data_IF_157806271841
#
_entry.id   IF_157806271841
#
_cell.length_a   1.000
_cell.length_b   1.000
_cell.length_c   1.000
_cell.angle_alpha   90.00
_cell.angle_beta   90.00
_cell.angle_gamma   90.00
#
_symmetry.space_group_name_H-M   'P 1'
#
loop_
_entity.id
_entity.type
_entity.pdbx_description
1 polymer ?
#
# COMPACT_ATOMS: atom_id res chain seq x y z
N UNK A 1 38.09 -11.55 -26.83
CA UNK A 1 37.14 -12.36 -25.70
C UNK A 1 37.68 -13.35 -24.90
N UNK A 2 37.47 -12.76 -23.85
CA UNK A 2 38.86 -13.57 -22.12
C UNK A 2 37.77 -15.00 -22.34
N UNK A 3 38.45 -15.92 -22.43
CA UNK A 3 38.48 -17.23 -22.13
C UNK A 3 38.61 -17.81 -21.02
N UNK A 4 37.97 -17.62 -19.87
CA UNK A 4 38.19 -18.05 -18.71
C UNK A 4 37.07 -19.08 -18.85
N UNK A 5 37.97 -20.80 -19.04
CA UNK A 5 37.01 -22.03 -19.28
C UNK A 5 36.26 -21.80 -17.93
N UNK A 6 35.90 -21.23 -16.78
CA UNK A 6 34.64 -21.13 -15.84
C UNK A 6 33.37 -20.79 -16.26
N UNK A 7 33.23 -19.98 -17.01
CA UNK A 7 31.96 -19.54 -17.45
C UNK A 7 32.01 -19.82 -19.49
N UNK A 8 32.00 -20.74 -19.45
CA UNK A 8 32.10 -21.19 -20.99
C UNK A 8 30.69 -20.72 -21.20
N UNK A 9 29.43 -21.56 -20.55
CA UNK A 9 27.99 -21.63 -20.49
C UNK A 9 27.67 -20.36 -21.02
N UNK A 10 28.22 -18.95 -19.44
CA UNK A 10 27.55 -17.94 -20.28
C UNK A 10 27.65 -16.66 -21.64
N UNK A 11 29.31 -17.18 -21.62
CA UNK A 11 29.17 -17.34 -23.23
C UNK A 11 28.73 -17.96 -24.37
N UNK A 12 28.15 -19.31 -24.32
CA UNK A 12 27.65 -19.55 -25.21
C UNK A 12 25.81 -19.44 -25.22
N UNK A 13 25.36 -18.57 -23.88
CA UNK A 13 24.17 -17.80 -23.89
C UNK A 13 24.13 -16.97 -24.56
N UNK A 14 25.22 -15.97 -24.58
CA UNK A 14 25.31 -14.57 -25.53
C UNK A 14 25.71 -14.94 -26.91
N UNK A 15 26.08 -15.87 -27.19
CA UNK A 15 26.00 -16.35 -28.22
C UNK A 15 25.36 -16.79 -28.80
N UNK A 16 24.30 -17.44 -28.74
CA UNK A 16 22.99 -18.07 -28.68
C UNK A 16 22.18 -17.02 -29.22
N UNK A 17 21.84 -16.28 -28.13
CA UNK A 17 21.05 -14.81 -28.55
C UNK A 17 21.43 -13.72 -29.39
N UNK A 18 22.85 -14.00 -29.71
CA UNK A 18 23.50 -13.10 -30.83
C UNK A 18 23.43 -13.48 -32.43
N UNK A 19 23.33 -15.04 -32.31
CA UNK A 19 23.14 -15.49 -33.96
C UNK A 19 21.10 -15.64 -33.86
N UNK A 20 20.85 -15.79 -32.71
CA UNK A 20 19.11 -15.61 -33.15
C UNK A 20 18.50 -13.92 -33.46
N UNK A 21 19.56 -12.92 -33.24
CA UNK A 21 19.28 -11.36 -32.89
C UNK A 21 20.18 -11.14 -33.27
N UNK A 22 20.33 -10.79 -34.47
CA UNK A 22 21.94 -9.92 -34.99
C UNK A 22 21.67 -8.18 -35.36
N UNK A 23 21.13 -8.07 -34.99
CA UNK A 23 20.60 -6.40 -34.53
C UNK A 23 21.68 -5.40 -34.27
N UNK A 24 21.84 -4.64 -34.37
CA UNK A 24 22.08 -3.13 -33.24
C UNK A 24 22.39 -3.36 -32.61
N UNK A 25 20.72 -3.04 -31.89
CA UNK A 25 20.83 -2.99 -30.57
C UNK A 25 20.72 -4.81 -29.14
N UNK A 26 20.79 -5.30 -30.26
CA UNK A 26 21.75 -6.90 -29.65
C UNK A 26 22.66 -6.68 -29.50
N UNK A 27 23.65 -5.92 -30.24
CA UNK A 27 25.26 -6.21 -30.21
C UNK A 27 25.34 -4.88 -28.94
N UNK A 28 24.52 -3.94 -28.71
CA UNK A 28 25.19 -2.92 -27.64
C UNK A 28 24.47 -3.48 -26.43
N UNK A 29 23.73 -4.50 -26.20
CA UNK A 29 23.63 -5.50 -25.23
C UNK A 29 24.49 -5.93 -24.42
N UNK A 30 24.65 -6.89 -25.59
CA UNK A 30 25.86 -7.88 -25.72
C UNK A 30 27.07 -6.62 -24.96
N UNK A 31 27.52 -5.69 -25.88
CA UNK A 31 28.46 -4.88 -24.98
C UNK A 31 28.21 -4.47 -23.71
N UNK A 32 27.44 -4.11 -23.13
CA UNK A 32 26.92 -3.56 -21.74
C UNK A 32 27.19 -4.47 -20.91
N UNK A 33 26.46 -6.05 -21.07
CA UNK A 33 26.49 -6.90 -20.86
C UNK A 33 28.06 -7.41 -19.90
N UNK A 34 29.19 -7.08 -20.94
CA UNK A 34 30.47 -7.47 -20.74
C UNK A 34 31.14 -6.79 -19.87
N UNK A 35 30.66 -5.02 -20.57
CA UNK A 35 31.36 -3.97 -19.62
C UNK A 35 30.87 -4.14 -18.06
N UNK A 36 29.76 -4.24 -17.97
CA UNK A 36 29.16 -4.44 -16.40
C UNK A 36 29.60 -5.82 -15.70
N UNK A 37 30.41 -6.66 -16.38
CA UNK A 37 31.55 -7.58 -16.12
C UNK A 37 30.25 -8.99 -15.25
N UNK A 38 29.27 -9.07 -16.04
CA UNK A 38 27.78 -10.15 -15.86
C UNK A 38 28.85 -11.59 -15.62
N UNK A 39 29.83 -11.87 -16.34
CA UNK A 39 30.78 -13.38 -16.55
C UNK A 39 30.76 -14.06 -15.06
N UNK A 40 31.54 -12.79 -14.66
CA UNK A 40 32.05 -12.94 -13.40
C UNK A 40 30.93 -12.62 -12.13
N UNK A 41 30.08 -12.35 -12.20
CA UNK A 41 29.12 -12.03 -10.98
C UNK A 41 28.05 -12.69 -10.92
N UNK A 42 27.40 -13.63 -11.89
CA UNK A 42 26.21 -14.19 -12.39
C UNK A 42 26.45 -15.60 -12.89
N UNK A 43 25.05 -16.58 -12.56
CA UNK A 43 25.81 -17.69 -13.56
C UNK A 43 24.77 -17.78 -14.80
N UNK A 44 24.98 -18.37 -16.08
CA UNK A 44 24.44 -18.45 -16.79
C UNK A 44 23.10 -18.92 -17.12
N UNK A 45 22.70 -19.74 -15.91
CA UNK A 45 20.93 -19.49 -15.70
C UNK A 45 20.69 -18.16 -15.20
N UNK A 46 21.38 -17.84 -14.09
CA UNK A 46 20.81 -16.31 -13.60
C UNK A 46 20.81 -15.74 -14.98
N UNK A 47 22.00 -15.34 -15.88
CA UNK A 47 21.80 -14.61 -16.79
C UNK A 47 20.02 -14.57 -18.00
N UNK A 48 20.39 -16.22 -18.32
CA UNK A 48 18.92 -16.72 -18.57
C UNK A 48 17.78 -16.10 -18.35
N UNK A 49 17.88 -16.51 -17.16
CA UNK A 49 16.09 -16.66 -16.43
C UNK A 49 16.19 -14.52 -16.11
N UNK A 50 17.02 -13.77 -15.55
CA UNK A 50 17.05 -12.27 -15.49
C UNK A 50 17.07 -11.12 -16.83
N UNK A 51 17.46 -11.52 -18.03
CA UNK A 51 17.64 -10.74 -18.93
C UNK A 51 16.91 -11.14 -20.56
N UNK A 52 16.75 -12.59 -20.46
CA UNK A 52 16.84 -13.34 -22.34
C UNK A 52 14.96 -13.78 -21.82
N UNK A 53 14.56 -14.92 -20.64
CA UNK A 53 13.51 -15.97 -20.94
C UNK A 53 12.39 -14.73 -20.30
N UNK A 54 11.18 -14.59 -21.46
CA UNK A 54 9.88 -14.44 -21.32
C UNK A 54 10.07 -12.41 -21.44
N UNK A 55 11.43 -11.73 -21.67
CA UNK A 55 12.10 -9.93 -21.17
C UNK A 55 11.46 -9.54 -23.09
N UNK A 56 10.96 -8.38 -23.05
CA UNK A 56 10.84 -7.77 -24.46
C UNK A 56 12.34 -7.18 -25.07
N UNK A 57 12.12 -6.99 -26.19
CA UNK A 57 13.32 -6.54 -27.21
C UNK A 57 13.27 -5.01 -26.42
N UNK A 58 12.17 -4.33 -26.22
CA UNK A 58 12.67 -3.13 -25.16
C UNK A 58 13.19 -3.21 -24.09
N UNK A 59 12.92 -4.43 -23.18
CA UNK A 59 14.11 -4.15 -22.11
C UNK A 59 15.34 -4.24 -22.24
N UNK A 60 15.57 -5.01 -23.38
CA UNK A 60 16.84 -5.87 -23.54
C UNK A 60 17.37 -4.32 -23.58
N UNK A 61 17.30 -3.52 -25.06
CA UNK A 61 17.21 -2.75 -25.27
C UNK A 61 17.60 -1.65 -24.35
N UNK A 62 16.34 -1.01 -23.36
CA UNK A 62 16.72 -0.31 -22.47
C UNK A 62 18.12 -0.59 -21.03
N UNK A 63 18.35 -1.77 -21.45
CA UNK A 63 19.51 -2.61 -19.96
C UNK A 63 20.86 -2.12 -20.98
N UNK A 64 21.09 -1.78 -22.23
CA UNK A 64 21.90 -1.12 -23.23
C UNK A 64 22.22 0.08 -22.96
N UNK A 65 21.28 1.10 -22.12
CA UNK A 65 21.48 2.54 -22.20
C UNK A 65 22.07 2.41 -20.44
N UNK A 66 22.10 1.59 -19.68
CA UNK A 66 22.51 1.71 -18.43
C UNK A 66 23.69 1.98 -18.26
N UNK A 67 24.63 2.21 -17.00
CA UNK A 67 25.38 2.29 -16.35
C UNK A 67 25.89 0.70 -15.87
N UNK A 68 27.13 0.37 -15.59
CA UNK A 68 27.55 -0.75 -15.47
C UNK A 68 27.02 -1.01 -13.55
N UNK A 69 26.93 0.48 -13.14
CA UNK A 69 27.06 0.77 -11.23
C UNK A 69 25.43 0.16 -11.60
N UNK A 70 24.12 0.59 -12.46
CA UNK A 70 22.94 0.55 -12.52
C UNK A 70 22.97 -1.20 -12.82
N UNK A 71 23.54 -1.40 -13.43
CA UNK A 71 23.71 -2.81 -13.97
C UNK A 71 23.95 -4.21 -12.77
N UNK A 72 24.91 -3.61 -12.01
CA UNK A 72 25.08 -4.22 -10.73
C UNK A 72 24.04 -3.97 -9.81
N UNK A 73 23.42 -2.64 -9.83
CA UNK A 73 22.17 -2.86 -8.47
C UNK A 73 21.38 -3.59 -9.05
N UNK A 74 21.10 -3.58 -10.74
CA UNK A 74 19.71 -4.64 -10.72
C UNK A 74 19.68 -6.28 -10.84
N UNK A 75 21.26 -6.48 -10.77
CA UNK A 75 21.71 -7.95 -9.67
C UNK A 75 21.58 -7.93 -9.07
N UNK A 76 21.93 -6.82 -7.43
CA UNK A 76 21.77 -7.49 -6.33
C UNK A 76 20.24 -7.34 -6.34
N UNK A 77 19.21 -6.38 -6.96
CA UNK A 77 17.81 -6.84 -6.32
C UNK A 77 17.32 -8.20 -6.84
N UNK A 78 18.15 -8.78 -7.68
CA UNK A 78 17.39 -10.23 -8.45
C UNK A 78 18.37 -11.19 -7.40
N UNK A 79 19.26 -10.68 -6.84
CA UNK A 79 20.06 -12.02 -6.02
C UNK A 79 19.11 -11.87 -4.36
N UNK A 80 18.54 -10.88 -4.08
CA UNK A 80 17.52 -11.08 -3.06
C UNK A 80 16.72 -11.17 -3.67
N UNK A 81 15.64 -11.28 -4.53
CA UNK A 81 14.33 -11.93 -4.99
C UNK A 81 14.68 -13.14 -4.97
N UNK A 82 15.56 -13.86 -5.82
CA UNK A 82 15.48 -15.26 -5.14
C UNK A 82 16.22 -15.87 -3.79
N UNK A 83 16.64 -15.01 -3.20
CA UNK A 83 16.79 -15.69 -1.52
C UNK A 83 16.02 -15.23 -0.81
N UNK A 84 14.63 -14.73 -1.71
CA UNK A 84 13.23 -14.37 -0.42
C UNK A 84 12.27 -15.71 -0.04
N UNK A 85 12.06 -16.03 0.83
CA UNK A 85 11.83 -17.01 1.48
C UNK A 85 9.50 -17.06 0.95
N UNK A 86 9.64 -15.70 -0.31
CA UNK A 86 8.30 -15.92 -0.71
C UNK A 86 8.29 -15.99 -2.06
N UNK A 87 7.39 -16.77 -2.48
CA UNK A 87 7.27 -16.78 -3.88
C UNK A 87 6.91 -14.95 -4.39
N UNK A 88 7.65 -14.78 -5.32
CA UNK A 88 7.50 -13.12 -5.81
C UNK A 88 6.95 -13.34 -7.07
N UNK A 89 5.49 -12.51 -6.99
CA UNK A 89 4.55 -12.60 -8.45
C UNK A 89 5.40 -11.68 -8.96
N UNK A 90 5.00 -11.22 -10.33
CA UNK A 90 5.47 -10.04 -11.35
C UNK A 90 6.82 -9.57 -11.28
N UNK A 91 7.72 -10.65 -11.13
CA UNK A 91 9.22 -10.33 -11.33
C UNK A 91 9.67 -9.31 -12.54
N UNK A 92 9.19 -10.27 -13.56
CA UNK A 92 9.54 -9.46 -14.91
C UNK A 92 9.07 -8.18 -14.99
N UNK A 93 7.97 -7.77 -14.96
CA UNK A 93 7.07 -6.66 -15.31
C UNK A 93 7.38 -5.94 -14.25
N UNK A 94 8.23 -5.93 -12.62
CA UNK A 94 8.70 -5.49 -11.92
C UNK A 94 9.90 -4.95 -12.35
N UNK A 95 10.96 -5.68 -13.48
CA UNK A 95 12.25 -5.70 -13.82
C UNK A 95 12.34 -4.81 -14.66
N UNK A 96 11.29 -5.17 -16.08
CA UNK A 96 10.75 -4.19 -16.96
C UNK A 96 10.65 -2.68 -16.58
N UNK A 97 10.22 -2.40 -15.62
CA UNK A 97 9.66 -1.09 -15.15
C UNK A 97 10.64 -0.85 -14.56
N UNK A 98 11.87 -0.94 -13.74
CA UNK A 98 12.88 -0.75 -12.90
C UNK A 98 13.81 -0.41 -14.10
N UNK A 99 13.84 -1.49 -15.10
CA UNK A 99 14.81 -1.31 -16.38
C UNK A 99 14.57 0.13 -17.14
N UNK A 100 13.33 -0.01 -17.30
CA UNK A 100 12.55 1.15 -18.02
C UNK A 100 12.98 2.84 -17.44
N UNK A 101 12.68 2.57 -16.59
CA UNK A 101 12.77 3.86 -15.52
C UNK A 101 14.21 4.73 -15.38
N UNK A 102 15.26 3.40 -15.00
CA UNK A 102 16.34 3.67 -14.86
C UNK A 102 16.89 3.99 -16.31
N UNK A 103 16.86 3.41 -17.18
CA UNK A 103 17.27 3.72 -18.48
C UNK A 103 17.05 5.62 -18.96
N UNK A 104 16.20 6.31 -18.16
CA UNK A 104 15.77 7.48 -19.20
C UNK A 104 15.89 8.86 -17.97
N UNK A 105 16.09 8.78 -16.67
CA UNK A 105 16.68 9.64 -15.72
C UNK A 105 16.45 9.31 -14.46
N UNK A 106 17.25 9.84 -13.61
CA UNK A 106 17.32 9.52 -11.89
C UNK A 106 15.47 9.79 -11.73
N UNK A 107 15.01 8.82 -11.06
CA UNK A 107 13.57 8.35 -10.67
C UNK A 107 13.50 9.68 -9.64
N UNK A 108 14.19 10.77 -8.70
CA UNK A 108 13.84 11.56 -7.96
C UNK A 108 13.90 13.10 -8.69
N UNK A 109 14.09 12.92 -9.98
CA UNK A 109 13.87 14.15 -10.68
C UNK A 109 13.07 14.27 -11.70
N UNK A 110 12.80 12.59 -12.39
CA UNK A 110 11.74 12.69 -12.82
C UNK A 110 10.24 13.77 -12.93
N UNK A 111 9.76 14.39 -14.26
CA UNK A 111 8.69 15.02 -14.25
C UNK A 111 7.58 13.96 -14.56
N UNK A 112 6.50 14.60 -14.00
CA UNK A 112 5.16 13.59 -14.15
C UNK A 112 5.19 12.75 -15.67
N UNK A 113 5.55 14.27 -17.26
CA UNK A 113 5.65 13.81 -18.20
C UNK A 113 6.22 12.82 -18.55
N UNK A 114 7.32 12.88 -17.92
CA UNK A 114 8.56 11.90 -18.24
C UNK A 114 8.27 10.31 -17.94
N UNK A 115 7.89 10.45 -16.67
CA UNK A 115 7.07 9.08 -16.18
C UNK A 115 6.26 8.36 -16.60
N UNK A 116 5.26 9.56 -17.27
CA UNK A 116 4.20 8.61 -18.11
C UNK A 116 4.58 8.35 -19.94
N UNK A 117 5.93 9.21 -20.24
CA UNK A 117 6.25 8.76 -21.23
C UNK A 117 7.21 7.78 -21.41
N UNK A 118 8.18 7.51 -19.95
CA UNK A 118 8.25 6.06 -19.91
C UNK A 118 7.32 4.53 -19.62
N UNK A 119 6.40 5.11 -18.92
CA UNK A 119 5.20 3.98 -18.78
C UNK A 119 4.63 3.14 -20.28
N UNK A 120 4.15 4.79 -21.31
CA UNK A 120 3.57 4.28 -22.22
C UNK A 120 4.27 3.85 -22.91
N UNK A 121 5.61 4.08 -23.31
CA UNK A 121 6.52 3.72 -24.50
C UNK A 121 7.41 2.53 -24.18
N UNK A 122 8.09 2.37 -22.84
CA UNK A 122 9.58 1.87 -22.36
C UNK A 122 9.45 0.81 -21.75
N UNK A 123 8.18 0.60 -20.67
CA UNK A 123 8.00 -0.27 -19.95
C UNK A 123 7.34 -1.37 -20.43
N UNK A 124 6.06 -1.40 -19.84
CA UNK A 124 5.52 -2.84 -19.82
C UNK A 124 3.90 -2.71 -20.60
N UNK A 125 4.54 -2.42 -22.11
CA UNK A 125 3.26 -2.46 -23.17
C UNK A 125 2.25 -3.27 -22.92
N UNK A 126 2.76 -4.69 -22.43
CA UNK A 126 1.59 -5.82 -22.81
C UNK A 126 1.25 -5.96 -21.19
N UNK A 127 1.20 -5.54 -20.50
CA UNK A 127 0.61 -6.45 -18.80
C UNK A 127 0.18 -5.20 -18.16
N UNK A 128 -0.26 -4.11 -18.18
CA UNK A 128 -1.71 -3.85 -17.82
C UNK A 128 -1.94 -2.64 -18.59
N UNK A 129 -3.67 -2.56 -18.50
CA UNK A 129 -4.61 -1.96 -19.11
C UNK A 129 -4.26 -0.04 -19.46
N UNK A 130 -3.83 -0.26 -21.20
CA UNK A 130 -3.30 1.41 -21.21
C UNK A 130 -4.34 2.43 -20.24
N UNK A 131 -5.31 2.11 -20.16
CA UNK A 131 -6.70 2.89 -19.61
C UNK A 131 -6.13 3.55 -18.13
N UNK A 132 -5.09 2.70 -17.28
CA UNK A 132 -4.58 3.13 -16.15
C UNK A 132 -3.65 3.41 -15.62
N UNK A 133 -2.72 4.08 -17.04
CA UNK A 133 -1.32 4.64 -16.76
C UNK A 133 -1.24 5.65 -15.46
N UNK A 134 -1.75 6.61 -15.67
CA UNK A 134 -1.63 7.86 -14.76
C UNK A 134 -2.01 7.32 -13.42
N UNK A 135 -3.14 6.33 -13.37
CA UNK A 135 -2.91 5.30 -11.66
C UNK A 135 -1.55 4.97 -11.43
N UNK A 136 -1.14 4.25 -12.29
CA UNK A 136 -0.01 3.86 -11.96
C UNK A 136 0.91 4.40 -11.64
N UNK A 137 1.47 5.73 -12.64
CA UNK A 137 2.25 6.81 -12.46
C UNK A 137 2.21 7.22 -11.10
N UNK A 138 0.88 7.27 -10.54
CA UNK A 138 0.79 8.04 -9.11
C UNK A 138 0.82 7.42 -7.89
N UNK A 139 0.77 5.74 -8.33
CA UNK A 139 0.97 5.30 -7.22
C UNK A 139 2.01 4.57 -6.95
N UNK A 140 3.13 4.30 -8.14
CA UNK A 140 4.71 4.20 -8.30
C UNK A 140 5.38 5.03 -7.28
N UNK A 141 4.95 6.74 -7.62
CA UNK A 141 5.50 7.50 -7.15
C UNK A 141 5.30 7.81 -5.35
N UNK A 142 4.10 7.32 -5.19
CA UNK A 142 3.64 7.53 -3.90
C UNK A 142 4.31 6.80 -2.80
N UNK A 143 4.29 5.22 -3.37
CA UNK A 143 4.68 4.37 -2.47
C UNK A 143 6.47 4.28 -2.69
N UNK A 144 6.90 4.70 -3.64
CA UNK A 144 8.49 4.96 -3.98
C UNK A 144 8.77 6.27 -2.79
N UNK A 145 7.82 7.07 -2.88
CA UNK A 145 8.24 8.29 -1.74
C UNK A 145 7.83 7.60 0.11
N UNK A 146 7.26 6.46 -0.22
CA UNK A 146 6.83 6.03 1.29
C UNK A 146 7.85 5.27 1.53
N UNK A 147 8.51 4.20 0.41
CA UNK A 147 9.20 3.45 1.26
C UNK A 147 10.60 4.48 1.42
N UNK A 148 10.91 5.55 0.75
CA UNK A 148 12.17 6.57 1.08
C UNK A 148 12.42 7.16 2.13
N UNK A 149 10.98 7.16 2.64
CA UNK A 149 10.99 7.97 3.96
C UNK A 149 11.17 7.01 5.25
N UNK A 150 10.28 5.68 5.37
CA UNK A 150 10.43 4.69 6.42
C UNK A 150 12.09 4.16 5.97
N UNK A 151 12.27 3.49 4.96
CA UNK A 151 13.32 2.23 4.49
C UNK A 151 14.54 3.79 3.99
N UNK A 152 14.77 4.36 5.33
CA UNK A 152 16.41 5.16 4.61
C UNK A 152 18.04 4.74 4.17
N UNK A 153 17.78 3.18 4.72
CA UNK A 153 18.98 2.63 4.10
C UNK A 153 18.95 1.59 3.14
N UNK A 154 17.72 1.86 2.21
CA UNK A 154 17.54 0.84 1.28
C UNK A 154 17.74 1.89 0.08
N UNK A 155 18.61 1.08 -0.55
CA UNK A 155 19.16 1.91 -1.63
C UNK A 155 18.11 2.69 -2.94
N UNK A 156 17.84 3.38 -3.43
CA UNK A 156 16.95 3.61 -4.32
C UNK A 156 16.41 2.86 -5.39
N UNK A 157 17.21 2.25 -5.68
CA UNK A 157 16.46 1.16 -7.14
C UNK A 157 15.83 0.26 -6.59
N UNK A 158 16.17 0.16 -4.88
CA UNK A 158 15.27 -0.95 -4.18
C UNK A 158 14.00 -0.59 -3.78
N UNK A 159 14.15 0.62 -3.42
CA UNK A 159 12.73 1.51 -2.67
C UNK A 159 12.08 1.65 -4.61
N UNK A 160 12.18 1.44 -5.60
CA UNK A 160 11.56 1.65 -6.52
C UNK A 160 11.18 0.73 -7.19
N UNK A 161 12.00 -0.47 -6.97
CA UNK A 161 11.52 -2.00 -7.41
C UNK A 161 10.24 -2.25 -7.04
N UNK A 162 10.45 -2.41 -5.05
CA UNK A 162 9.04 -2.22 -4.43
C UNK A 162 8.17 -2.13 -4.64
N UNK A 163 8.31 -0.44 -4.82
CA UNK A 163 6.95 0.64 -5.16
C UNK A 163 6.32 -0.13 -6.30
N UNK A 164 7.18 -0.35 -7.55
CA UNK A 164 6.67 -0.80 -8.81
C UNK A 164 5.88 -2.01 -8.29
N UNK A 165 6.39 -3.19 -7.88
CA UNK A 165 5.83 -4.37 -7.48
C UNK A 165 4.48 -3.95 -6.55
N UNK A 166 5.00 -3.47 -5.80
CA UNK A 166 3.61 -3.38 -4.64
C UNK A 166 2.28 -2.50 -5.60
N UNK A 167 2.52 -1.61 -6.43
CA UNK A 167 1.94 -0.77 -7.22
C UNK A 167 1.27 -2.19 -8.10
N UNK A 168 1.83 -2.57 -9.10
CA UNK A 168 1.80 -4.02 -9.98
C UNK A 168 0.38 -4.78 -9.08
N UNK A 169 0.33 -5.13 -7.69
CA UNK A 169 -0.13 -6.49 -7.20
C UNK A 169 -1.60 -5.66 -6.54
N UNK A 170 -1.61 -4.62 -6.03
CA UNK A 170 -2.62 -3.27 -5.45
C UNK A 170 -3.65 -3.12 -6.98
N UNK A 171 -3.02 -2.88 -8.28
CA UNK A 171 -3.88 -2.28 -9.18
C UNK A 171 -4.58 -3.77 -9.91
N UNK A 172 -3.94 -4.68 -9.96
CA UNK A 172 -4.72 -6.25 -10.50
C UNK A 172 -5.62 -6.70 -9.47
N UNK A 173 -5.43 -6.76 -7.82
CA UNK A 173 -6.46 -6.88 -6.95
C UNK A 173 -7.64 -5.85 -6.99
N UNK A 174 -7.12 -4.69 -7.25
CA UNK A 174 -8.25 -3.82 -7.54
C UNK A 174 -9.18 -3.62 -8.66
N UNK A 175 -8.37 -4.06 -10.00
CA UNK A 175 -9.41 -4.51 -11.46
C UNK A 175 -10.04 -5.76 -10.98
N UNK A 176 -9.63 -6.61 -10.10
CA UNK A 176 -10.00 -7.94 -9.94
C UNK A 176 -11.45 -7.84 -9.06
N UNK A 177 -11.31 -6.79 -8.30
CA UNK A 177 -13.02 -6.41 -7.77
C UNK A 177 -13.79 -5.00 -8.02
N UNK A 178 -13.55 -4.86 -9.10
CA UNK A 178 -14.46 -3.52 -9.05
C UNK A 178 -14.79 -3.47 -10.91
N UNK A 179 -15.99 -3.78 -10.30
CA UNK A 179 -16.58 -3.74 -12.14
C UNK A 179 -16.51 -2.58 -13.39
N UNK A 180 -16.16 -1.41 -12.73
CA UNK A 180 -16.35 -0.27 -13.51
C UNK A 180 -14.90 0.80 -13.66
N UNK A 181 -14.20 1.23 -14.64
CA UNK A 181 -12.94 1.73 -14.83
C UNK A 181 -12.88 3.11 -13.92
N UNK A 182 -14.26 4.07 -14.35
CA UNK A 182 -14.38 4.87 -13.13
C UNK A 182 -13.84 4.39 -11.52
N UNK A 183 -14.38 3.63 -11.12
CA UNK A 183 -14.30 3.19 -9.98
C UNK A 183 -13.38 2.71 -9.69
N UNK A 184 -12.07 2.42 -10.59
CA UNK A 184 -10.76 2.01 -10.26
C UNK A 184 -10.22 3.32 -10.46
N UNK A 185 -9.96 3.87 -10.95
CA UNK A 185 -10.06 5.40 -10.73
C UNK A 185 -9.56 6.45 -9.47
N UNK A 186 -10.84 5.92 -9.14
CA UNK A 186 -11.29 6.42 -7.26
C UNK A 186 -10.58 5.54 -6.44
N UNK A 187 -10.47 4.21 -6.38
CA UNK A 187 -10.11 3.62 -5.46
C UNK A 187 -8.43 3.44 -5.56
N UNK A 188 -8.15 4.07 -6.67
CA UNK A 188 -6.42 4.32 -6.95
C UNK A 188 -5.97 5.64 -6.01
N UNK A 189 -7.06 6.71 -6.53
CA UNK A 189 -6.79 7.93 -5.80
C UNK A 189 -6.84 7.72 -4.32
N UNK A 190 -7.74 6.86 -3.99
CA UNK A 190 -8.38 6.49 -2.63
C UNK A 190 -7.08 6.20 -1.44
N UNK A 191 -6.34 5.03 -2.03
CA UNK A 191 -4.90 4.94 -1.86
C UNK A 191 -3.75 5.71 -1.92
N UNK A 192 -3.66 6.54 -2.62
CA UNK A 192 -2.94 7.18 -2.87
C UNK A 192 -2.63 8.20 -1.65
N UNK A 193 -3.81 8.73 -1.93
CA UNK A 193 -4.51 10.11 -0.53
C UNK A 193 -3.86 9.41 0.79
N UNK A 194 -4.27 7.91 0.99
CA UNK A 194 -3.98 7.18 1.95
C UNK A 194 -2.45 7.33 2.45
N UNK A 195 -1.98 6.61 1.38
CA UNK A 195 0.20 6.67 2.08
C UNK A 195 0.51 8.15 2.09
N UNK A 196 -0.45 9.55 1.42
CA UNK A 196 -0.07 10.59 1.48
C UNK A 196 -0.34 11.17 2.80
N UNK A 197 -1.34 10.40 3.52
CA UNK A 197 -1.79 10.74 4.56
C UNK A 197 -3.12 12.10 4.32
N UNK A 198 -3.61 12.27 3.29
CA UNK A 198 -4.87 12.74 2.75
C UNK A 198 -5.59 12.26 3.21
N UNK A 199 -6.29 11.83 4.54
CA UNK A 199 -7.31 11.34 4.78
C UNK A 199 -8.94 11.97 3.83
N UNK A 200 -9.07 13.23 3.65
CA UNK A 200 -10.32 13.62 3.28
C UNK A 200 -10.55 13.11 1.29
N UNK A 201 -9.12 13.19 0.57
CA UNK A 201 -9.68 13.06 -0.65
C UNK A 201 -9.35 11.52 -0.26
N UNK A 202 -8.75 10.76 0.19
CA UNK A 202 -9.09 9.34 0.17
C UNK A 202 -10.29 8.42 0.69
N UNK A 203 -11.12 9.40 1.22
CA UNK A 203 -12.62 9.20 1.56
C UNK A 203 -13.84 9.60 0.27
N UNK A 204 -13.15 10.53 0.08
CA UNK A 204 -14.26 10.95 -1.34
C UNK A 204 -14.22 9.49 -2.35
N UNK A 205 -12.72 9.62 -2.70
CA UNK A 205 -12.21 8.77 -3.71
C UNK A 205 -12.67 7.28 -3.34
N UNK A 206 -12.60 6.95 -2.00
CA UNK A 206 -12.96 5.76 -1.77
C UNK A 206 -14.81 5.42 -1.92
N UNK A 207 -15.10 6.40 -1.46
CA UNK A 207 -16.68 6.44 -1.57
C UNK A 207 -17.22 6.80 -3.06
N UNK A 208 -16.30 7.27 -3.59
CA UNK A 208 -17.38 7.13 -5.07
C UNK A 208 -16.72 6.23 -5.59
N UNK A 209 -15.85 5.32 -5.57
CA UNK A 209 -15.65 3.68 -5.84
C UNK A 209 -15.45 2.76 -5.34
N UNK A 210 -16.81 2.72 -4.20
CA UNK A 210 -17.25 1.27 -3.57
C UNK A 210 -18.81 1.31 -3.89
N UNK A 211 -19.32 0.45 -5.17
CA UNK A 211 -20.79 0.34 -5.01
C UNK A 211 -21.15 -0.78 -3.92
N UNK A 212 -20.39 -1.36 -3.47
CA UNK A 212 -20.50 -2.75 -2.07
C UNK A 212 -21.29 -2.21 -1.02
N UNK A 213 -22.04 -2.77 -0.11
CA UNK A 213 -22.12 -2.25 1.36
C UNK A 213 -21.21 -3.27 2.35
N UNK A 214 -20.50 -3.07 2.97
CA UNK A 214 -19.67 -4.32 3.95
C UNK A 214 -17.87 -3.88 3.58
N UNK A 215 -17.35 -4.69 4.35
CA UNK A 215 -15.51 -4.11 4.30
C UNK A 215 -15.27 -5.43 3.16
N UNK A 216 -13.86 -4.82 2.84
CA UNK A 216 -13.12 -5.83 1.97
C UNK A 216 -11.42 -5.21 2.19
N UNK A 217 -10.57 -6.54 1.92
CA UNK A 217 -9.07 -5.78 1.68
C UNK A 217 -9.01 -5.70 0.24
N UNK A 218 -8.49 -4.50 -0.16
CA UNK A 218 -7.51 -4.24 -0.89
C UNK A 218 -6.05 -4.53 -1.29
N UNK A 219 -6.27 -5.73 -1.34
CA UNK A 219 -4.68 -6.27 -1.62
C UNK A 219 -4.19 -6.64 -0.22
N UNK A 220 -2.97 -6.97 0.18
CA UNK A 220 -2.21 -7.60 1.13
C UNK A 220 -2.38 -6.14 2.71
N UNK A 221 -2.14 -5.06 2.40
CA UNK A 221 -1.74 -3.57 2.94
C UNK A 221 -2.78 -2.86 3.47
N UNK A 222 -4.07 -3.04 2.37
CA UNK A 222 -5.41 -1.56 2.44
C UNK A 222 -6.41 -2.44 2.56
N UNK A 223 -7.35 -1.94 3.72
CA UNK A 223 -8.68 -2.38 3.59
C UNK A 223 -10.00 -1.00 4.02
N UNK A 224 -10.85 -1.73 3.17
CA UNK A 224 -11.86 -0.46 2.65
C UNK A 224 -12.99 -1.04 3.39
N UNK A 225 -13.48 -0.14 4.54
CA UNK A 225 -15.29 -0.52 5.17
C UNK A 225 -15.96 0.91 4.66
N UNK A 226 -17.14 0.17 4.30
CA UNK A 226 -18.09 1.26 4.02
C UNK A 226 -19.23 1.23 5.35
N UNK A 227 -19.36 2.21 5.66
CA UNK A 227 -20.36 2.32 6.82
C UNK A 227 -21.55 3.04 5.97
N UNK A 228 -23.04 2.65 6.41
CA UNK A 228 -24.02 3.33 6.06
C UNK A 228 -24.09 4.16 7.21
N UNK A 229 -24.33 5.31 6.73
CA UNK A 229 -24.33 6.81 7.73
C UNK A 229 -25.74 6.84 7.66
N UNK A 230 -26.55 7.34 9.03
CA UNK A 230 -27.29 8.26 9.48
C UNK A 230 -28.47 8.27 8.42
N UNK A 231 -29.70 8.22 8.11
CA UNK A 231 -30.54 9.04 7.13
C UNK A 231 -29.90 8.66 5.59
N UNK A 232 -29.50 7.43 5.31
CA UNK A 232 -28.90 7.51 3.92
C UNK A 232 -27.97 7.53 3.62
N UNK A 233 -26.88 7.21 2.50
CA UNK A 233 -25.83 6.80 1.92
C UNK A 233 -25.11 6.19 3.01
N UNK A 234 -23.42 6.12 2.09
CA UNK A 234 -22.45 5.19 2.77
C UNK A 234 -20.95 6.20 2.81
N UNK A 235 -20.48 6.00 3.54
CA UNK A 235 -19.12 6.86 4.13
C UNK A 235 -17.91 5.35 4.01
N UNK A 236 -16.70 5.37 2.78
CA UNK A 236 -15.61 5.02 2.91
C UNK A 236 -14.95 4.94 3.94
N UNK A 237 -14.17 4.12 4.72
CA UNK A 237 -13.44 4.41 5.87
C UNK A 237 -11.96 3.21 5.80
N UNK A 238 -10.92 3.60 5.21
CA UNK A 238 -9.96 3.27 5.22
C UNK A 238 -8.96 2.74 6.07
N UNK A 239 -8.01 1.43 6.09
CA UNK A 239 -7.35 0.89 6.96
C UNK A 239 -5.89 0.62 5.95
N UNK A 240 -4.57 0.82 6.67
CA UNK A 240 -3.58 0.62 6.36
C UNK A 240 -2.83 -0.15 7.26
N UNK A 241 -2.61 -1.56 6.76
CA UNK A 241 -1.68 -2.11 7.92
C UNK A 241 -0.21 -1.84 6.97
N UNK A 242 0.57 -1.39 8.38
CA UNK A 242 1.91 -0.77 8.14
C UNK A 242 2.94 -1.88 8.59
N UNK A 243 4.33 -1.65 8.64
CA UNK A 243 5.32 -2.55 9.05
C UNK A 243 5.38 -3.43 10.90
N UNK A 244 5.24 -4.18 10.64
CA UNK A 244 5.15 -5.01 11.80
C UNK A 244 3.79 -5.08 12.08
N UNK A 245 2.53 -5.14 11.18
CA UNK A 245 1.07 -5.59 11.08
C UNK A 245 0.22 -4.41 12.29
N UNK A 246 0.27 -3.51 12.24
CA UNK A 246 0.03 -2.07 12.98
C UNK A 246 -1.19 -1.73 11.88
N UNK A 247 -2.30 -1.78 12.14
CA UNK A 247 -3.29 -1.17 11.66
C UNK A 247 -3.39 0.48 11.52
N UNK A 248 -3.61 1.34 11.14
CA UNK A 248 -3.47 2.55 10.78
C UNK A 248 -5.03 2.86 10.52
N UNK A 249 -5.83 4.15 11.01
CA UNK A 249 -7.36 4.33 10.80
C UNK A 249 -7.33 5.80 9.77
N UNK A 250 -6.21 6.48 8.88
CA UNK A 250 -6.16 7.56 8.55
C UNK A 250 -6.42 8.55 9.79
N UNK A 251 -6.66 9.87 9.47
CA UNK A 251 -7.26 10.69 10.20
C UNK A 251 -8.33 11.29 10.45
N UNK A 252 -8.34 11.86 11.71
CA UNK A 252 -9.54 12.39 12.88
C UNK A 252 -10.98 12.71 12.14
N UNK A 253 -10.83 13.34 10.95
CA UNK A 253 -12.05 14.35 10.73
C UNK A 253 -13.37 13.60 10.24
N UNK A 254 -13.50 11.98 10.11
CA UNK A 254 -14.05 11.41 9.01
C UNK A 254 -15.09 10.24 10.33
N UNK A 255 -15.15 10.95 11.56
CA UNK A 255 -16.48 10.61 12.67
C UNK A 255 -17.45 11.35 12.55
N UNK A 256 -17.46 12.52 12.36
CA UNK A 256 -18.40 13.94 11.94
C UNK A 256 -19.08 13.67 10.70
N UNK A 257 -18.44 13.19 9.91
CA UNK A 257 -19.29 12.98 8.47
C UNK A 257 -19.92 11.64 8.50
N UNK A 258 -19.56 10.25 9.12
CA UNK A 258 -20.02 9.47 9.40
C UNK A 258 -21.26 9.31 10.83
N UNK A 259 -21.21 10.49 11.48
CA UNK A 259 -22.73 10.72 11.63
C UNK A 259 -23.85 11.58 11.55
N UNK A 260 -22.99 12.01 10.57
CA UNK A 260 -23.78 13.45 9.48
C UNK A 260 -23.97 14.72 10.53
N UNK A 261 -22.98 14.88 11.62
CA UNK A 261 -23.27 16.11 12.51
C UNK A 261 -22.74 17.42 11.79
N UNK A 262 -24.03 18.17 11.30
CA UNK A 262 -24.01 19.02 10.86
C UNK A 262 -24.15 20.60 11.62
N UNK A 263 -24.70 19.98 13.05
CA UNK A 263 -25.00 20.91 13.75
C UNK A 263 -23.78 21.76 14.62
N UNK A 264 -23.31 23.04 14.22
CA UNK A 264 -21.82 23.47 14.88
C UNK A 264 -22.02 23.88 16.48
N UNK A 265 -22.64 23.50 17.42
CA UNK A 265 -22.73 23.56 19.00
C UNK A 265 -22.45 22.09 19.52
N UNK A 266 -22.08 20.90 18.45
CA UNK A 266 -21.90 19.45 18.29
C UNK A 266 -20.47 19.41 18.24
N UNK A 267 -19.73 18.56 19.29
CA UNK A 267 -18.58 18.03 18.73
C UNK A 267 -19.15 16.27 18.72
N UNK A 268 -18.17 15.55 17.25
CA UNK A 268 -18.84 14.03 17.53
C UNK A 268 -17.52 14.10 18.30
N UNK A 269 -17.87 13.14 18.99
CA UNK A 269 -16.88 12.51 20.19
C UNK A 269 -16.98 11.16 19.57
N UNK A 270 -15.68 10.40 19.75
CA UNK A 270 -15.04 9.08 19.49
C UNK A 270 -15.51 8.47 21.35
N UNK A 271 -16.16 7.15 21.20
CA UNK A 271 -16.62 6.42 22.21
C UNK A 271 -15.37 5.65 22.79
N UNK A 272 -15.11 5.07 21.97
CA UNK A 272 -13.07 4.28 21.69
C UNK A 272 -12.14 5.52 21.57
N UNK A 273 -11.78 5.82 22.64
CA UNK A 273 -10.96 7.32 21.68
C UNK A 273 -9.63 6.75 21.00
N UNK A 274 -9.32 7.94 20.05
CA UNK A 274 -8.49 7.70 18.96
C UNK A 274 -7.02 7.14 19.35
N UNK A 275 -6.55 7.94 20.55
CA UNK A 275 -5.66 7.84 21.16
C UNK A 275 -5.13 6.38 21.39
N UNK A 276 -5.63 5.74 21.30
CA UNK A 276 -5.77 4.34 21.93
C UNK A 276 -5.84 3.16 20.87
N UNK A 277 -5.90 3.82 19.77
CA UNK A 277 -5.91 2.67 18.27
C UNK A 277 -4.86 1.84 18.11
N UNK A 278 -3.93 2.23 18.84
CA UNK A 278 -2.61 0.88 19.03
C UNK A 278 -2.89 -0.44 20.00
N UNK A 279 -4.27 -0.32 20.75
CA UNK A 279 -4.05 -1.22 21.99
C UNK A 279 -4.91 -2.50 21.17
N UNK A 280 -4.25 -3.79 21.84
CA UNK A 280 -4.02 -4.44 20.98
C UNK A 280 -5.85 -5.19 21.00
N UNK A 281 -7.01 -4.75 21.96
CA UNK A 281 -7.81 -5.09 21.16
C UNK A 281 -8.90 -4.70 20.33
N UNK A 282 -8.32 -3.17 19.98
CA UNK A 282 -8.82 -2.24 19.42
C UNK A 282 -8.31 -2.76 17.63
N UNK A 283 -6.94 -3.28 17.61
CA UNK A 283 -5.71 -3.94 16.31
C UNK A 283 -6.71 -5.25 16.12
N UNK A 284 -7.10 -5.80 16.89
CA UNK A 284 -7.81 -7.32 16.83
C UNK A 284 -9.18 -7.08 16.22
N UNK A 285 -10.13 -6.07 16.61
CA UNK A 285 -11.05 -6.15 15.95
C UNK A 285 -11.36 -5.58 14.80
N UNK A 286 -10.07 -4.54 14.47
CA UNK A 286 -10.12 -4.01 13.26
C UNK A 286 -9.68 -5.08 12.16
N UNK A 287 -9.34 -6.69 12.84
CA UNK A 287 -8.73 -7.89 11.72
C UNK A 287 -10.15 -8.67 12.05
N UNK A 288 -11.03 -8.27 12.92
CA UNK A 288 -12.63 -9.17 12.54
C UNK A 288 -13.28 -9.21 11.44
N UNK A 289 -13.95 -10.42 11.04
CA UNK A 289 -14.79 -10.43 10.64
C UNK A 289 -15.59 -9.52 10.29
N UNK A 290 -15.66 -8.26 10.92
CA UNK A 290 -16.52 -7.38 10.94
C UNK A 290 -15.88 -5.79 10.90
N UNK A 291 -14.59 -6.20 10.77
CA UNK A 291 -13.37 -5.01 10.93
C UNK A 291 -13.84 -3.50 11.22
N UNK A 292 -13.81 -3.37 12.68
CA UNK A 292 -13.83 -2.42 13.56
C UNK A 292 -13.36 -1.05 12.89
N UNK A 293 -13.83 -0.03 12.51
CA UNK A 293 -12.71 1.59 12.47
C UNK A 293 -13.00 1.99 13.41
N UNK A 294 -12.21 2.87 13.65
CA UNK A 294 -12.30 3.75 14.98
C UNK A 294 -13.21 5.06 14.26
N UNK A 295 -13.55 5.02 13.18
CA UNK A 295 -14.19 6.59 12.81
C UNK A 295 -15.35 5.97 12.36
N UNK A 296 -15.81 4.83 12.60
CA UNK A 296 -17.45 4.53 12.34
C UNK A 296 -18.40 4.71 12.95
N UNK A 297 -19.41 4.96 12.23
CA UNK A 297 -20.55 5.75 13.24
C UNK A 297 -20.95 4.93 14.38
N UNK A 298 -20.87 3.59 14.71
CA UNK A 298 -20.85 3.14 15.99
C UNK A 298 -20.31 3.24 17.22
N UNK A 299 -19.01 4.08 16.64
CA UNK A 299 -18.36 4.46 17.54
C UNK A 299 -18.71 5.89 17.96
N UNK A 300 -19.19 6.66 17.35
CA UNK A 300 -19.72 7.94 17.32
C UNK A 300 -20.73 8.46 17.92
N UNK A 301 -20.63 9.67 18.84
CA UNK A 301 -22.02 9.87 19.07
C UNK A 301 -21.60 11.47 19.32
N UNK A 302 -22.73 12.21 19.02
CA UNK A 302 -23.20 14.06 18.98
C UNK A 302 -22.81 14.51 20.21
N UNK A 303 -22.00 15.16 20.79
CA UNK A 303 -22.04 15.92 22.22
C UNK A 303 -22.21 17.11 21.93
N UNK A 304 -22.94 17.96 22.78
CA UNK A 304 -22.48 19.12 23.08
C UNK A 304 -20.91 20.10 23.45
N UNK A 305 -20.50 20.92 22.84
CA UNK A 305 -19.36 21.07 23.04
C UNK A 305 -18.90 21.43 24.72
N UNK A 306 -19.63 22.36 25.54
CA UNK A 306 -19.81 21.91 26.61
C UNK A 306 -19.03 20.65 27.68
N UNK A 307 -19.75 19.90 27.19
CA UNK A 307 -19.81 18.57 27.57
C UNK A 307 -17.94 17.49 27.09
N UNK A 308 -18.04 18.36 25.88
CA UNK A 308 -16.94 17.69 25.56
C UNK A 308 -15.81 18.38 25.01
N UNK A 309 -15.01 18.83 26.64
CA UNK A 309 -14.15 19.17 27.10
C UNK A 309 -12.65 18.38 26.94
N UNK A 310 -11.52 18.68 27.35
CA UNK A 310 -10.39 17.66 28.11
C UNK A 310 -10.81 16.63 28.74
N UNK A 311 -10.81 15.57 28.66
CA UNK A 311 -11.28 14.33 29.14
C UNK A 311 -10.48 13.22 29.70
N UNK A 312 -9.51 13.54 29.93
CA UNK A 312 -8.42 12.10 30.31
C UNK A 312 -8.81 10.84 30.90
N UNK A 313 -9.75 11.14 32.45
CA UNK A 313 -10.20 10.52 32.93
C UNK A 313 -11.42 9.48 32.07
N UNK A 314 -11.93 10.08 30.67
CA UNK A 314 -13.32 8.81 30.24
C UNK A 314 -11.73 8.22 29.42
N UNK A 315 -11.05 8.62 28.84
CA UNK A 315 -9.90 8.21 28.45
C UNK A 315 -9.37 6.76 29.31
N UNK A 316 -8.74 7.24 30.23
CA UNK A 316 -8.32 5.96 31.37
C UNK A 316 -9.38 5.02 31.67
N UNK A 317 -10.53 5.04 31.71
CA UNK A 317 -12.23 4.10 32.08
C UNK A 317 -12.05 3.18 31.29
N UNK A 318 -11.93 4.03 29.85
CA UNK A 318 -11.70 2.98 28.33
C UNK A 318 -10.61 2.08 28.58
N UNK A 319 -9.46 2.44 28.45
CA UNK A 319 -8.28 2.19 28.67
C UNK A 319 -8.40 0.96 29.58
N UNK A 320 -8.92 0.77 31.06
CA UNK A 320 -9.26 0.26 32.25
C UNK A 320 -9.76 -0.75 31.70
N UNK A 321 -11.02 -0.64 30.88
CA UNK A 321 -11.83 -1.69 30.91
C UNK A 321 -11.16 -2.25 29.55
N UNK A 322 -10.33 -2.24 28.27
CA UNK A 322 -9.72 -2.42 27.32
C UNK A 322 -8.92 -3.55 27.72
N UNK A 323 -7.52 -2.64 29.32
CA UNK A 323 -6.59 -3.93 29.45
C UNK A 323 -7.23 -4.92 30.27
N UNK A 324 -8.61 -4.87 31.35
CA UNK A 324 -9.23 -5.73 31.95
C UNK A 324 -9.53 -7.20 31.09
N UNK A 325 -10.17 -6.65 30.13
CA UNK A 325 -10.72 -7.38 28.67
C UNK A 325 -9.63 -8.65 28.33
N UNK A 326 -8.60 -7.87 28.15
CA UNK A 326 -7.24 -8.26 27.56
C UNK A 326 -6.86 -9.27 28.66
N UNK A 327 -6.20 -9.35 29.79
CA UNK A 327 -6.21 -9.88 31.07
C UNK A 327 -7.26 -10.91 31.31
N UNK A 328 -8.41 -10.80 31.40
CA UNK A 328 -9.00 -12.18 31.33
C UNK A 328 -9.32 -12.86 30.16
N UNK A 329 -8.71 -12.42 29.00
CA UNK A 329 -9.12 -13.04 27.87
C UNK A 329 -7.97 -13.10 26.99
N UNK A 330 -6.69 -13.95 27.23
CA UNK A 330 -5.82 -13.69 26.89
C UNK A 330 -5.60 -14.20 25.34
N UNK A 331 -6.65 -15.04 25.11
CA UNK A 331 -6.92 -15.54 23.55
C UNK A 331 -7.70 -15.14 22.81
N UNK A 332 -8.37 -14.09 23.74
CA UNK A 332 -9.57 -13.67 22.33
C UNK A 332 -9.58 -13.47 21.79
N UNK A 333 -10.15 -14.02 20.41
CA UNK A 333 -10.56 -14.36 18.80
C UNK A 333 -10.93 -13.14 18.77
N UNK A 334 -10.34 -12.43 17.22
CA UNK A 334 -10.58 -11.58 16.68
C UNK A 334 -12.38 -10.76 16.98
N UNK A 335 -13.00 -11.80 16.46
CA UNK A 335 -14.63 -11.41 16.95
C UNK A 335 -14.84 -11.37 18.14
N UNK A 336 -14.54 -11.83 19.02
CA UNK A 336 -14.54 -11.68 20.78
C UNK A 336 -13.70 -10.27 20.78
N UNK A 337 -12.94 -9.82 20.22
CA UNK A 337 -12.51 -8.49 20.55
C UNK A 337 -13.27 -7.68 20.22
N UNK A 338 -13.87 -7.87 19.18
CA UNK A 338 -15.19 -6.57 18.34
C UNK A 338 -16.30 -6.62 18.96
N UNK A 339 -17.06 -7.91 19.81
CA UNK A 339 -18.36 -7.93 20.31
C UNK A 339 -18.15 -7.61 21.39
N UNK A 340 -16.66 -7.61 22.73
CA UNK A 340 -16.52 -6.73 23.37
C UNK A 340 -16.67 -5.20 23.12
N UNK A 341 -15.68 -4.77 22.06
CA UNK A 341 -15.76 -3.37 21.71
C UNK A 341 -17.26 -2.78 21.70
N UNK A 342 -18.29 -3.38 21.37
CA UNK A 342 -19.82 -2.86 21.24
C UNK A 342 -20.56 -2.75 22.29
N UNK A 343 -20.10 -3.91 22.69
CA UNK A 343 -21.15 -3.59 24.29
C UNK A 343 -19.75 -2.85 25.04
N UNK A 344 -18.97 -2.55 24.98
CA UNK A 344 -18.38 -1.36 25.91
C UNK A 344 -18.68 0.33 25.40
N UNK A 345 -18.75 0.12 23.89
CA UNK A 345 -19.46 1.53 23.73
C UNK A 345 -20.69 1.83 23.95
N UNK A 346 -21.75 0.54 23.46
CA UNK A 346 -23.35 1.14 24.06
C UNK A 346 -23.04 1.20 25.70
N UNK A 347 -22.35 0.47 26.47
CA UNK A 347 -22.39 0.74 27.70
C UNK A 347 -22.08 2.47 28.37
N UNK A 348 -21.24 3.02 27.37
CA UNK A 348 -20.42 4.18 27.73
C UNK A 348 -21.58 5.27 26.78
N UNK A 349 -21.95 4.88 26.07
CA UNK A 349 -23.10 5.50 25.30
C UNK A 349 -23.85 5.55 26.54
N UNK A 350 -24.65 4.43 27.09
CA UNK A 350 -25.89 4.47 28.19
C UNK A 350 -25.11 5.47 28.81
N UNK A 351 -24.25 5.48 29.68
CA UNK A 351 -23.14 6.16 30.68
C UNK A 351 -23.86 8.16 30.56
N UNK A 352 -23.23 8.07 28.84
CA UNK A 352 -23.54 9.58 28.54
C UNK A 352 -25.25 9.94 28.46
N UNK A 353 -25.89 9.30 27.88
CA UNK A 353 -26.86 9.60 27.57
C UNK A 353 -27.96 9.49 28.71
N UNK A 354 -27.49 8.74 30.33
CA UNK A 354 -28.25 9.22 31.64
C UNK A 354 -27.72 10.08 32.43
N UNK A 355 -26.43 10.79 31.57
CA UNK A 355 -26.25 11.70 33.08
C UNK A 355 -25.64 12.91 32.43
N UNK A 356 -26.97 13.84 31.61
CA UNK A 356 -26.49 14.47 30.10
C UNK A 356 -26.04 16.11 30.64
N UNK A 357 -26.65 16.16 32.22
CA UNK A 357 -25.69 17.36 32.67
C UNK A 357 -24.33 17.00 32.95
N UNK A 358 -23.63 16.38 32.63
CA UNK A 358 -22.39 16.06 33.13
C UNK A 358 -21.28 16.30 32.09
N UNK A 359 -20.13 16.77 32.40
CA UNK A 359 -19.27 16.58 31.26
C UNK A 359 -18.27 15.53 31.41
N UNK A 360 -18.09 14.78 30.14
CA UNK A 360 -17.16 13.47 29.95
C UNK A 360 -16.34 13.27 30.74
N UNK A 361 -15.46 13.89 31.59
CA UNK A 361 -14.33 13.80 32.25
C UNK A 361 -14.49 13.67 33.88
N UNK A 362 -15.94 13.67 33.96
CA UNK A 362 -16.60 13.23 35.54
C UNK A 362 -17.72 12.14 34.92
N UNK A 363 -17.88 11.21 34.25
CA UNK A 363 -18.56 10.03 33.64
C UNK A 363 -17.93 8.93 34.78
N UNK A 364 -18.55 7.86 35.23
CA UNK A 364 -18.20 6.84 35.65
C UNK A 364 -18.99 5.61 35.19
N UNK A 365 -18.23 4.31 34.65
CA UNK A 365 -19.45 2.99 34.34
C UNK A 365 -17.91 2.33 34.28
#
# INVERSE_FOLDING_TARGET
MINDPSNSDFYEELKNYYDANSSEDSRKFITTVLKSNLPNTITAAQFRKWFLEGYSQTFQKNISLLSPEKIQEYIRINKEIEASPYDEEYIKETNEAFVAFTSYADIDTMTDAQIEYVLNNNCCAGLLIQNFVHEKVRLISANYLHLRKYYPSWSKGKCFWEASRETFQLLLDVIGVVPAVGEVADLTNGLIYTINGDGLNASLSFASAVPVAGWGAVGAKFAIKTVAVAGGGKVALGMIKGAGGLITFGKTSKLRAAIKLTDASKHAHHIIPRSLYRHQIIQNAAKSEKAFHIDEALNGMAIDKWRNTNHPSYNDIIEFKLENFKNENPSASYDECYDFLLDLIDEAKDAINNNPTLKLQNLIF
#
